data_IF_349696118155
#
_entry.id   IF_349696118155
#
_cell.length_a   1.000
_cell.length_b   1.000
_cell.length_c   1.000
_cell.angle_alpha   90.00
_cell.angle_beta   90.00
_cell.angle_gamma   90.00
#
_symmetry.space_group_name_H-M   'P 1'
#
loop_
_entity.id
_entity.type
_entity.pdbx_description
1 polymer ?
#
# COMPACT_ATOMS: atom_id res chain seq x y z
N UNK A 1 -5.03 -26.53 43.27
CA UNK A 1 -4.10 -26.33 43.54
C UNK A 1 -3.02 -26.30 42.07
N UNK A 2 -2.65 -27.05 41.98
CA UNK A 2 -1.71 -27.37 41.14
C UNK A 2 -1.99 -26.33 39.48
N UNK A 3 -3.33 -26.08 39.09
CA UNK A 3 -3.54 -24.97 37.72
C UNK A 3 -3.21 -23.69 38.23
N UNK A 4 -3.47 -23.37 39.01
CA UNK A 4 -2.79 -21.93 39.74
C UNK A 4 -0.99 -21.72 39.85
N UNK A 5 -0.16 -22.85 39.79
CA UNK A 5 0.72 -23.11 40.31
C UNK A 5 1.62 -23.13 38.75
N UNK A 6 0.79 -23.66 37.94
CA UNK A 6 0.93 -24.17 36.33
C UNK A 6 1.45 -22.45 35.47
N UNK A 7 -0.07 -21.53 35.70
CA UNK A 7 -0.10 -20.80 35.07
C UNK A 7 1.60 -19.83 34.95
N UNK A 8 1.73 -19.20 36.17
CA UNK A 8 2.59 -18.07 36.22
C UNK A 8 4.29 -19.10 35.58
N UNK A 9 4.12 -19.98 35.93
CA UNK A 9 5.34 -21.10 35.19
C UNK A 9 5.52 -20.83 33.53
N UNK A 10 4.02 -21.11 32.82
CA UNK A 10 3.65 -21.02 31.74
C UNK A 10 3.89 -19.44 30.92
N UNK A 11 3.50 -18.55 31.80
CA UNK A 11 3.86 -16.91 31.26
C UNK A 11 5.01 -16.96 31.61
N UNK A 12 6.00 -17.22 32.66
CA UNK A 12 7.18 -16.96 32.76
C UNK A 12 8.17 -17.18 31.27
N UNK A 13 7.96 -18.61 31.22
CA UNK A 13 8.50 -19.23 30.53
C UNK A 13 8.36 -18.42 28.78
N UNK A 14 6.76 -18.21 28.50
CA UNK A 14 6.47 -17.55 27.37
C UNK A 14 7.37 -16.02 27.13
N UNK A 15 7.31 -15.83 28.16
CA UNK A 15 8.12 -14.03 28.41
C UNK A 15 9.35 -14.05 28.62
N UNK A 16 10.17 -15.33 28.87
CA UNK A 16 11.43 -15.34 28.68
C UNK A 16 12.26 -15.88 27.18
N UNK A 17 11.29 -16.60 26.44
CA UNK A 17 11.11 -17.01 25.28
C UNK A 17 11.39 -16.04 24.61
N UNK A 18 9.94 -15.19 24.57
CA UNK A 18 9.65 -13.92 23.90
C UNK A 18 11.18 -12.54 24.18
N UNK A 19 11.76 -12.25 25.18
CA UNK A 19 12.52 -11.66 25.35
C UNK A 19 13.99 -12.06 24.90
N UNK A 20 13.91 -13.46 24.94
CA UNK A 20 15.73 -13.78 24.55
C UNK A 20 15.67 -14.22 22.82
N UNK A 21 14.02 -14.33 22.41
CA UNK A 21 14.32 -14.30 20.58
C UNK A 21 13.62 -13.35 19.89
N UNK A 22 12.78 -12.89 21.39
CA UNK A 22 11.96 -11.24 20.51
C UNK A 22 13.15 -10.04 19.91
N UNK A 23 14.28 -10.01 20.51
CA UNK A 23 15.10 -8.96 20.28
C UNK A 23 15.95 -9.19 19.05
N UNK A 24 16.20 -10.49 19.06
CA UNK A 24 17.21 -10.89 17.45
C UNK A 24 16.11 -11.11 16.23
N UNK A 25 14.80 -11.68 17.11
CA UNK A 25 13.47 -12.07 15.57
C UNK A 25 13.33 -10.33 15.18
N UNK A 26 12.95 -9.18 15.99
CA UNK A 26 12.79 -7.71 15.97
C UNK A 26 13.42 -7.23 15.17
N UNK A 27 14.73 -7.55 15.06
CA UNK A 27 15.59 -6.64 14.72
C UNK A 27 16.44 -6.93 13.23
N UNK A 28 15.97 -8.53 12.57
CA UNK A 28 16.39 -8.88 11.96
C UNK A 28 15.10 -8.89 10.46
N UNK A 29 14.03 -8.49 11.63
CA UNK A 29 13.01 -8.16 10.59
C UNK A 29 12.79 -6.49 10.11
N UNK A 30 13.11 -5.75 11.40
CA UNK A 30 13.26 -4.51 11.42
C UNK A 30 14.62 -4.12 10.37
N UNK A 31 15.55 -4.94 10.28
CA UNK A 31 16.49 -4.97 8.89
C UNK A 31 15.97 -5.60 8.09
N UNK A 32 15.39 -6.71 7.73
CA UNK A 32 14.46 -7.13 6.24
C UNK A 32 13.61 -5.88 5.79
N UNK A 33 13.01 -5.26 6.66
CA UNK A 33 12.17 -4.30 6.25
C UNK A 33 12.36 -3.30 5.63
N UNK A 34 13.78 -2.51 6.45
CA UNK A 34 14.09 -1.29 6.84
C UNK A 34 14.94 -1.24 5.42
N UNK A 35 16.12 -2.32 4.86
CA UNK A 35 16.35 -3.16 3.41
C UNK A 35 15.03 -3.12 2.39
N UNK A 36 14.44 -3.85 2.32
CA UNK A 36 12.98 -3.60 1.25
C UNK A 36 12.66 -2.39 1.13
N UNK A 37 12.76 -1.44 2.15
CA UNK A 37 12.27 -0.08 1.81
C UNK A 37 13.05 0.99 1.63
N UNK A 38 14.46 0.64 1.23
CA UNK A 38 15.37 0.83 0.80
C UNK A 38 15.51 1.06 -0.57
N UNK A 39 15.32 -0.86 -1.32
CA UNK A 39 15.33 -1.03 -1.99
C UNK A 39 14.21 0.12 -2.82
N UNK A 40 13.03 0.14 -2.75
CA UNK A 40 11.67 0.63 -3.26
C UNK A 40 12.23 1.92 -3.12
N UNK A 41 12.85 2.56 -2.58
CA UNK A 41 13.25 4.01 -2.50
C UNK A 41 14.57 4.19 -3.75
N UNK A 42 15.74 3.29 -3.49
CA UNK A 42 16.48 3.77 -4.67
C UNK A 42 16.04 3.60 -6.06
N UNK A 43 15.39 1.75 -5.84
CA UNK A 43 15.05 1.73 -7.61
C UNK A 43 13.98 3.47 -8.03
N UNK A 44 13.12 3.42 -6.92
CA UNK A 44 12.17 4.31 -7.37
C UNK A 44 13.22 5.98 -7.75
N UNK A 45 13.97 5.86 -7.08
CA UNK A 45 15.22 7.17 -7.49
C UNK A 45 15.81 7.21 -8.84
N UNK A 46 16.00 6.20 -8.94
CA UNK A 46 16.46 5.30 -10.42
C UNK A 46 15.82 5.78 -11.74
N UNK A 47 14.17 5.10 -11.46
CA UNK A 47 13.03 5.20 -12.04
C UNK A 47 12.79 6.47 -12.50
N UNK A 48 13.01 7.46 -11.59
CA UNK A 48 12.55 8.88 -11.39
C UNK A 48 13.46 9.72 -11.93
N UNK A 49 14.90 9.53 -12.46
CA UNK A 49 16.00 9.99 -12.75
C UNK A 49 15.86 9.51 -14.30
N UNK A 50 15.47 8.46 -14.56
CA UNK A 50 15.22 7.79 -16.05
C UNK A 50 14.48 8.51 -16.76
N UNK A 51 13.60 8.78 -15.68
CA UNK A 51 12.06 9.60 -16.51
C UNK A 51 12.69 11.02 -16.76
N UNK A 52 13.16 11.72 -15.34
CA UNK A 52 13.31 13.33 -15.81
C UNK A 52 14.39 13.31 -16.86
N UNK A 53 15.57 12.28 -17.24
CA UNK A 53 16.45 12.67 -18.02
C UNK A 53 15.87 12.48 -19.75
N UNK A 54 14.62 11.23 -19.67
CA UNK A 54 13.63 10.97 -20.50
C UNK A 54 12.69 12.33 -21.05
N UNK A 55 12.35 12.87 -20.01
CA UNK A 55 11.67 14.18 -20.28
C UNK A 55 12.52 15.02 -20.74
N UNK A 56 13.51 15.73 -20.03
CA UNK A 56 14.39 16.62 -20.59
C UNK A 56 14.77 15.80 -22.33
N UNK A 57 15.00 14.95 -22.64
CA UNK A 57 15.66 14.56 -23.61
C UNK A 57 14.45 14.73 -25.05
N UNK A 58 12.97 14.59 -24.22
CA UNK A 58 12.05 14.63 -25.08
C UNK A 58 10.85 15.52 -24.99
N UNK A 59 11.01 16.40 -24.78
CA UNK A 59 10.15 17.29 -23.88
C UNK A 59 8.84 17.70 -25.24
N UNK A 60 9.31 17.86 -26.26
CA UNK A 60 8.11 18.19 -26.83
C UNK A 60 7.23 17.21 -27.23
N UNK A 61 7.89 15.29 -26.86
CA UNK A 61 6.79 14.56 -27.12
C UNK A 61 6.06 14.04 -25.94
N UNK A 62 6.82 14.07 -24.49
CA UNK A 62 5.85 14.68 -23.36
C UNK A 62 5.02 16.00 -23.51
N UNK A 63 4.99 16.62 -24.35
CA UNK A 63 3.85 18.02 -24.16
C UNK A 63 3.19 17.39 -25.15
N UNK A 64 2.88 16.73 -26.23
CA UNK A 64 2.01 16.16 -26.90
C UNK A 64 1.13 15.21 -26.31
N UNK A 65 1.90 13.98 -25.53
CA UNK A 65 1.14 13.20 -24.75
C UNK A 65 0.25 13.80 -24.14
N UNK A 66 0.97 15.01 -23.11
CA UNK A 66 0.09 15.70 -22.38
C UNK A 66 -1.13 16.57 -22.28
N UNK A 67 -0.63 16.58 -23.74
CA UNK A 67 -1.86 17.78 -24.56
C UNK A 67 -3.33 16.81 -25.05
N UNK A 68 -2.78 15.17 -25.64
CA UNK A 68 -3.62 14.55 -25.90
C UNK A 68 -4.26 13.60 -25.03
N UNK A 69 -3.37 13.70 -23.83
CA UNK A 69 -4.77 12.64 -22.19
C UNK A 69 -5.88 13.28 -22.23
N UNK A 70 -6.39 14.50 -22.14
CA UNK A 70 -7.23 15.47 -21.86
C UNK A 70 -8.53 14.93 -22.75
N UNK A 71 -8.16 14.88 -24.07
CA UNK A 71 -9.41 14.90 -24.93
C UNK A 71 -9.77 13.03 -25.10
N UNK A 72 -8.15 12.19 -24.84
CA UNK A 72 -8.56 11.20 -25.06
C UNK A 72 -9.33 10.94 -23.22
N UNK A 73 -8.78 11.13 -22.57
CA UNK A 73 -9.45 10.45 -21.11
C UNK A 73 -11.00 10.55 -21.27
N UNK A 74 -11.01 12.05 -21.64
CA UNK A 74 -12.34 12.47 -21.84
C UNK A 74 -13.17 11.55 -23.09
N UNK A 75 -12.79 11.13 -23.69
CA UNK A 75 -13.59 10.02 -25.05
C UNK A 75 -13.45 8.73 -24.12
N UNK A 76 -12.64 8.04 -23.17
CA UNK A 76 -12.67 7.47 -22.86
C UNK A 76 -14.15 6.90 -22.33
N UNK A 77 -13.59 7.74 -21.10
CA UNK A 77 -14.91 8.26 -19.71
C UNK A 77 -16.33 8.35 -20.08
N UNK A 78 -16.60 9.01 -21.61
CA UNK A 78 -17.69 9.30 -21.93
C UNK A 78 -18.14 7.83 -22.31
N UNK A 79 -17.24 6.93 -22.99
CA UNK A 79 -17.57 5.73 -23.53
C UNK A 79 -17.69 4.51 -22.83
N UNK A 80 -16.68 4.38 -21.98
CA UNK A 80 -16.93 3.27 -21.02
C UNK A 80 -17.07 3.86 -19.78
N UNK A 81 -17.28 4.78 -19.24
CA UNK A 81 -17.60 5.59 -17.86
C UNK A 81 -18.54 4.24 -17.06
N UNK A 82 -19.75 3.99 -17.32
CA UNK A 82 -19.95 2.90 -16.95
C UNK A 82 -19.71 1.47 -16.43
N UNK A 83 -18.47 1.09 -17.31
CA UNK A 83 -17.88 -0.06 -17.13
C UNK A 83 -16.87 0.12 -15.59
N UNK A 84 -16.47 1.12 -15.81
CA UNK A 84 -15.10 1.82 -14.72
C UNK A 84 -15.64 2.13 -13.64
N UNK A 85 -16.93 2.28 -13.47
CA UNK A 85 -17.84 1.92 -12.19
C UNK A 85 -18.32 0.77 -11.44
N UNK A 86 -17.84 -0.16 -12.37
CA UNK A 86 -18.12 -1.53 -11.51
C UNK A 86 -17.32 -1.61 -10.85
N UNK A 87 -17.26 -2.80 -9.83
CA UNK A 87 -17.18 -2.37 -8.13
C UNK A 87 -15.79 -3.73 -8.90
N UNK A 88 -15.59 -4.67 -9.79
CA UNK A 88 -14.42 -5.15 -10.38
C UNK A 88 -13.20 -4.33 -10.52
N UNK A 89 -13.71 -3.63 -11.40
CA UNK A 89 -12.82 -2.33 -11.99
C UNK A 89 -12.34 -1.86 -11.19
N UNK A 90 -12.67 -0.84 -10.18
CA UNK A 90 -12.58 -0.49 -9.37
C UNK A 90 -11.37 -1.00 -8.21
N UNK A 91 -11.86 -2.23 -7.58
CA UNK A 91 -11.18 -3.03 -7.21
C UNK A 91 -9.74 -3.44 -7.66
N UNK A 92 -9.88 -3.55 -9.18
CA UNK A 92 -8.53 -4.22 -9.34
C UNK A 92 -7.69 -2.18 -9.41
N UNK A 93 -8.33 -1.49 -9.63
CA UNK A 93 -7.65 -0.09 -9.67
C UNK A 93 -6.82 0.17 -8.36
N UNK A 94 -7.83 -0.06 -6.87
CA UNK A 94 -7.30 -0.27 -5.81
C UNK A 94 -6.33 -0.88 -5.61
N UNK A 95 -6.07 -2.29 -6.15
CA UNK A 95 -5.04 -3.07 -5.76
C UNK A 95 -3.78 -2.60 -6.39
N UNK A 96 -3.74 -2.61 -7.80
CA UNK A 96 -3.21 -1.50 -8.65
C UNK A 96 -2.54 -0.50 -7.41
N UNK A 97 -3.14 0.27 -6.88
CA UNK A 97 -2.74 1.36 -6.23
C UNK A 97 -2.42 1.21 -5.05
N UNK A 98 -2.48 0.24 -4.46
CA UNK A 98 -2.33 0.23 -3.20
C UNK A 98 -0.62 -0.94 -2.96
N UNK A 99 -0.06 -1.38 -4.26
CA UNK A 99 1.22 -1.94 -4.46
C UNK A 99 1.79 -0.24 -5.04
N UNK A 100 1.76 0.43 -5.65
CA UNK A 100 2.60 1.32 -6.60
C UNK A 100 2.23 2.80 -5.79
N UNK A 101 1.51 2.87 -5.09
CA UNK A 101 0.72 4.03 -4.48
C UNK A 101 0.51 4.18 -2.83
N UNK A 102 0.50 2.93 -2.52
CA UNK A 102 0.48 2.58 -1.07
C UNK A 102 1.22 3.15 0.52
N UNK A 103 2.30 3.45 -0.33
CA UNK A 103 3.17 4.14 0.49
C UNK A 103 2.41 5.37 0.85
N UNK A 104 1.92 6.22 -0.16
CA UNK A 104 0.98 7.23 0.51
C UNK A 104 -0.01 7.64 0.26
N UNK A 105 -1.20 6.02 0.67
CA UNK A 105 -2.07 5.85 0.89
C UNK A 105 -2.56 6.08 -0.47
N UNK A 106 -2.51 6.10 -1.26
CA UNK A 106 -3.65 6.50 -2.66
C UNK A 106 -4.32 5.77 -3.06
N UNK A 107 -4.62 4.18 -2.43
CA UNK A 107 -5.70 3.45 -2.83
C UNK A 107 -6.64 3.92 -1.94
N UNK A 108 -6.05 4.43 -0.90
CA UNK A 108 -7.72 5.05 0.55
C UNK A 108 -8.35 6.33 -0.10
N UNK A 109 -7.00 7.05 -0.67
CA UNK A 109 -7.46 8.50 -1.67
C UNK A 109 -8.58 8.12 -2.39
N UNK A 110 -8.35 6.97 -3.45
CA UNK A 110 -8.87 6.51 -4.23
C UNK A 110 -10.66 6.10 -4.26
N UNK A 111 -10.12 4.85 -2.67
CA UNK A 111 -11.75 4.75 -2.35
C UNK A 111 -12.57 5.74 -1.65
N UNK A 112 -11.96 6.86 -1.33
CA UNK A 112 -12.74 8.39 -1.10
C UNK A 112 -12.38 8.04 0.39
N UNK A 113 -11.22 7.81 1.23
CA UNK A 113 -11.48 7.14 2.72
C UNK A 113 -10.39 8.37 2.76
N UNK A 114 -10.43 9.87 2.32
CA UNK A 114 -9.58 11.10 2.99
C UNK A 114 -8.59 10.70 4.18
N UNK A 115 -9.50 10.62 5.25
CA UNK A 115 -8.91 10.45 6.96
C UNK A 115 -8.11 9.53 6.95
N UNK A 116 -8.21 8.14 6.27
CA UNK A 116 -7.19 7.03 6.53
C UNK A 116 -5.88 7.42 5.27
N UNK A 117 -6.54 7.95 4.20
CA UNK A 117 -5.44 8.40 3.47
C UNK A 117 -4.49 9.24 3.89
N UNK A 118 -4.71 10.51 5.07
CA UNK A 118 -4.68 11.17 5.66
C UNK A 118 -3.29 10.52 6.80
N UNK A 119 -4.15 9.57 7.60
CA UNK A 119 -3.37 8.80 8.12
C UNK A 119 -2.13 8.29 7.86
N UNK A 120 -2.27 7.66 6.48
CA UNK A 120 -0.97 6.76 5.88
C UNK A 120 0.07 8.09 5.91
N UNK A 121 -0.26 9.14 5.47
CA UNK A 121 1.03 10.36 5.00
C UNK A 121 1.45 10.40 6.84
N UNK A 122 0.41 10.32 7.87
CA UNK A 122 1.25 11.19 9.00
C UNK A 122 2.23 9.92 9.13
N UNK A 123 1.83 8.33 9.02
CA UNK A 123 2.28 7.50 9.35
C UNK A 123 3.84 7.24 8.56
N UNK A 124 3.80 7.70 7.49
CA UNK A 124 4.46 7.53 6.67
C UNK A 124 5.55 8.32 7.05
N UNK A 125 5.59 9.43 7.45
CA UNK A 125 6.57 10.64 7.96
C UNK A 125 7.24 9.73 9.36
N UNK A 126 6.23 9.10 10.73
CA UNK A 126 6.44 8.82 11.73
C UNK A 126 7.64 7.41 11.47
N UNK A 127 6.98 6.63 10.42
CA UNK A 127 7.63 4.95 10.53
C UNK A 127 6.98 4.63 9.11
N UNK A 128 7.53 5.16 7.85
CA UNK A 128 7.22 4.72 6.79
C UNK A 128 7.28 3.11 6.47
N UNK A 129 8.25 2.36 7.29
CA UNK A 129 7.94 0.66 6.42
C UNK A 129 6.61 0.28 6.93
N UNK A 130 6.10 1.12 7.99
CA UNK A 130 4.78 0.75 8.93
C UNK A 130 3.61 0.22 7.20
N UNK A 131 4.01 2.14 6.83
CA UNK A 131 2.60 2.11 5.42
C UNK A 131 2.84 1.31 4.54
N UNK A 132 3.87 0.45 4.02
CA UNK A 132 4.54 -0.30 2.69
C UNK A 132 3.86 -1.68 3.71
N UNK A 133 4.02 -1.99 4.24
CA UNK A 133 3.18 -3.13 4.94
C UNK A 133 1.56 -3.07 4.93
N UNK A 134 1.27 -2.05 5.65
CA UNK A 134 0.32 -1.90 5.99
C UNK A 134 -0.98 -2.02 4.24
N UNK A 135 -0.08 -1.55 3.54
CA UNK A 135 -0.72 -0.94 1.88
C UNK A 135 -0.22 -2.31 1.07
N UNK A 136 0.84 -3.40 1.06
CA UNK A 136 0.47 -4.52 0.50
C UNK A 136 -0.44 -5.34 1.63
N UNK A 137 -0.43 -5.47 2.51
CA UNK A 137 -2.02 -5.38 3.02
C UNK A 137 -2.81 -5.82 2.15
N UNK A 138 -3.01 -4.67 2.60
CA UNK A 138 -5.06 -3.91 1.97
C UNK A 138 -4.29 -4.95 0.47
N UNK A 139 -3.87 -4.62 -0.37
CA UNK A 139 -3.46 -4.93 -1.78
C UNK A 139 -3.70 -6.65 -1.92
N UNK A 140 -3.43 -7.52 -0.90
CA UNK A 140 -3.79 -9.00 -0.59
C UNK A 140 -5.04 -9.17 -0.27
N UNK A 141 -5.85 -8.56 0.23
CA UNK A 141 -6.80 -8.39 0.88
C UNK A 141 -7.98 -8.11 -0.16
N UNK A 142 -7.57 -7.20 -0.68
CA UNK A 142 -8.56 -6.87 -2.27
C UNK A 142 -8.52 -7.84 -3.42
N UNK A 143 -7.12 -8.47 -3.32
CA UNK A 143 -6.74 -9.34 -4.32
C UNK A 143 -7.94 -10.52 -3.64
N UNK A 144 -8.01 -10.65 -2.29
CA UNK A 144 -9.12 -12.18 -2.11
C UNK A 144 -10.67 -11.77 -1.76
N UNK A 145 -10.73 -10.66 -2.04
CA UNK A 145 -12.06 -10.43 -2.05
C UNK A 145 -13.40 -10.51 -3.48
N UNK A 146 -14.18 -10.94 -2.96
CA UNK A 146 -15.38 -10.89 -4.11
C UNK A 146 -15.61 -9.33 -4.81
N UNK A 147 -16.05 -9.23 -5.91
CA UNK A 147 -16.35 -7.91 -6.56
C UNK A 147 -18.04 -7.83 -5.68
N UNK A 148 -18.63 -8.11 -5.40
CA UNK A 148 -19.96 -8.00 -4.39
C UNK A 148 -19.67 -7.62 -3.17
N UNK A 149 -18.34 -7.76 -2.01
CA UNK A 149 -18.09 -7.50 -0.85
C UNK A 149 -17.22 -6.52 -1.47
N UNK A 150 -16.44 -5.86 -1.98
CA UNK A 150 -15.72 -4.88 -2.43
C UNK A 150 -16.81 -3.68 -2.25
N UNK A 151 -18.08 -3.98 -3.41
CA UNK A 151 -19.17 -2.63 -3.48
C UNK A 151 -19.90 -2.77 -1.99
N UNK A 152 -19.80 -3.19 -0.95
CA UNK A 152 -20.14 -3.22 0.02
C UNK A 152 -20.00 -2.21 0.66
N UNK A 153 -20.32 -0.49 1.45
CA UNK A 153 -19.44 0.38 2.13
C UNK A 153 -18.96 0.24 3.55
N UNK A 154 -19.21 -0.90 4.02
CA UNK A 154 -18.69 -1.34 5.08
C UNK A 154 -17.29 -2.34 4.73
N UNK A 155 -17.19 -3.11 4.03
CA UNK A 155 -16.34 -4.23 3.56
C UNK A 155 -14.80 -3.65 3.83
N UNK A 156 -14.41 -2.24 3.46
CA UNK A 156 -13.12 -1.61 4.26
C UNK A 156 -12.55 -1.22 5.48
N UNK A 157 -13.13 -1.49 6.60
CA UNK A 157 -13.36 -0.87 7.86
C UNK A 157 -13.21 -2.47 8.49
N UNK A 158 -13.76 -3.29 8.19
CA UNK A 158 -13.29 -4.97 9.26
C UNK A 158 -11.81 -5.27 8.28
#
# INVERSE_FOLDING_TARGET
>A
MLRKAILPIVVFVIILVALTFGESIGRELFSWISHLTGLVIYNFADLFRALASYVEAHTGRVVVALALTVPVTWWIVKNKGGELDKPGSRRRMAIVLAIFLGWLGGHRFYLGQVGTGILYLVILYVFAPLVVVLSLIDAVRYLFMSDDDFAQPGAALM
#
